data_IF_584534342810
#
_entry.id   IF_584534342810
#
_cell.length_a   1.000
_cell.length_b   1.000
_cell.length_c   1.000
_cell.angle_alpha   90.00
_cell.angle_beta   90.00
_cell.angle_gamma   90.00
#
_symmetry.space_group_name_H-M   'P 1'
#
loop_
_entity.id
_entity.type
_entity.pdbx_description
1 polymer ?
#
# COMPACT_ATOMS: atom_id res chain seq x y z
N UNK A 1 15.75 33.87 6.96
CA UNK A 1 14.35 33.91 6.22
C UNK A 1 14.25 32.22 6.09
N UNK A 2 13.57 31.60 7.43
CA UNK A 2 13.65 30.53 7.76
C UNK A 2 12.16 29.60 6.92
N UNK A 3 13.06 28.19 5.85
CA UNK A 3 12.03 27.58 5.19
C UNK A 3 11.17 27.10 6.25
N UNK A 4 9.79 27.33 6.27
CA UNK A 4 8.79 26.23 6.71
C UNK A 4 8.59 24.96 6.26
N UNK A 5 8.64 24.17 6.77
CA UNK A 5 8.96 22.54 6.25
C UNK A 5 7.31 21.94 5.80
N UNK A 6 6.57 22.56 5.97
CA UNK A 6 5.19 21.94 5.68
C UNK A 6 4.16 22.01 4.43
N UNK A 7 5.02 23.57 3.71
CA UNK A 7 4.01 23.18 2.48
C UNK A 7 4.41 23.00 1.63
N UNK A 8 5.65 22.14 1.12
CA UNK A 8 6.02 21.55 -0.04
C UNK A 8 6.14 20.05 0.42
N UNK A 9 5.72 19.11 -0.79
CA UNK A 9 6.20 17.89 -0.61
C UNK A 9 7.20 17.44 -0.89
N UNK A 10 8.25 16.85 -0.34
CA UNK A 10 9.68 16.53 -0.63
C UNK A 10 9.91 15.92 -1.68
N UNK A 11 10.19 16.69 -3.27
CA UNK A 11 10.37 16.23 -4.80
C UNK A 11 12.13 15.68 -4.45
N UNK A 12 12.22 14.95 -3.91
CA UNK A 12 13.29 13.69 -4.95
C UNK A 12 13.11 13.13 -5.47
N UNK A 13 14.38 13.79 -7.09
CA UNK A 13 14.88 13.25 -7.76
C UNK A 13 15.86 12.03 -7.27
N UNK A 14 15.93 10.76 -7.85
CA UNK A 14 16.80 9.54 -7.13
C UNK A 14 17.71 10.08 -6.59
N UNK A 15 18.44 9.46 -5.74
CA UNK A 15 19.59 9.72 -4.83
C UNK A 15 21.18 9.64 -5.88
N UNK A 16 21.57 8.53 -6.77
CA UNK A 16 22.17 8.95 -7.67
C UNK A 16 21.63 8.79 -9.07
N UNK A 17 21.92 9.58 -10.31
CA UNK A 17 21.60 9.32 -11.78
C UNK A 17 21.71 7.84 -12.15
N UNK A 18 22.36 7.38 -11.35
CA UNK A 18 22.94 5.38 -12.04
C UNK A 18 21.96 5.03 -11.62
N UNK A 19 21.77 5.02 -10.63
CA UNK A 19 20.49 3.90 -10.06
C UNK A 19 19.35 3.74 -10.66
N UNK A 20 18.84 5.17 -11.14
CA UNK A 20 17.57 5.07 -11.75
C UNK A 20 17.13 4.56 -13.48
N UNK A 21 18.80 4.82 -13.90
CA UNK A 21 19.47 4.63 -15.24
C UNK A 21 19.52 2.86 -15.22
N UNK A 22 19.82 1.51 -13.95
CA UNK A 22 20.41 0.80 -13.91
C UNK A 22 18.65 0.24 -13.92
N UNK A 23 18.23 0.44 -12.87
CA UNK A 23 16.83 0.05 -12.82
C UNK A 23 15.77 0.28 -13.71
N UNK A 24 16.20 1.58 -14.69
CA UNK A 24 15.22 1.23 -16.17
C UNK A 24 15.87 0.39 -16.94
N UNK A 25 16.64 0.44 -17.04
CA UNK A 25 17.55 -0.58 -18.02
C UNK A 25 17.29 -2.26 -17.91
N UNK A 26 17.36 -2.83 -16.20
CA UNK A 26 16.58 -3.78 -15.78
C UNK A 26 15.65 -4.27 -15.99
N UNK A 27 14.72 -2.96 -15.71
CA UNK A 27 13.07 -3.24 -15.64
C UNK A 27 12.94 -3.64 -17.37
N UNK A 28 13.57 -2.77 -18.20
CA UNK A 28 13.06 -2.83 -19.84
C UNK A 28 13.97 -4.28 -20.22
N UNK A 29 15.02 -4.71 -20.02
CA UNK A 29 15.27 -6.13 -19.82
C UNK A 29 14.56 -7.15 -19.55
N UNK A 30 13.97 -7.08 -18.54
CA UNK A 30 13.26 -8.12 -17.32
C UNK A 30 11.73 -7.76 -18.94
N UNK A 31 10.85 -6.94 -19.22
CA UNK A 31 9.93 -6.44 -20.01
C UNK A 31 10.31 -7.44 -21.38
N UNK A 32 11.68 -7.27 -21.68
CA UNK A 32 12.00 -7.99 -23.12
C UNK A 32 11.54 -9.57 -23.14
N UNK A 33 12.66 -9.88 -22.37
CA UNK A 33 12.20 -11.24 -22.18
C UNK A 33 10.90 -11.91 -21.71
N UNK A 34 10.07 -10.82 -21.03
CA UNK A 34 9.08 -11.80 -20.17
C UNK A 34 8.33 -11.63 -22.20
N UNK A 35 8.39 -10.79 -22.81
CA UNK A 35 7.78 -10.67 -24.21
C UNK A 35 8.19 -11.81 -24.95
N UNK A 36 9.63 -12.26 -25.17
CA UNK A 36 9.87 -12.93 -25.71
C UNK A 36 9.53 -14.36 -25.41
N UNK A 37 9.65 -14.73 -23.59
CA UNK A 37 9.26 -15.79 -23.39
C UNK A 37 7.40 -15.97 -23.89
N UNK A 38 7.05 -14.68 -23.69
CA UNK A 38 5.02 -15.20 -23.95
C UNK A 38 4.94 -15.29 -25.53
N UNK A 39 5.87 -14.49 -26.59
CA UNK A 39 5.55 -14.74 -27.76
C UNK A 39 6.36 -16.18 -28.61
N UNK A 40 7.22 -16.79 -27.80
CA UNK A 40 7.83 -17.97 -28.22
C UNK A 40 7.34 -18.99 -28.01
N UNK A 41 6.49 -20.10 -28.85
CA UNK A 41 5.91 -21.12 -28.51
C UNK A 41 4.97 -21.00 -27.22
N UNK A 42 3.69 -20.08 -28.00
CA UNK A 42 2.83 -19.31 -27.08
C UNK A 42 1.88 -20.83 -26.44
N UNK A 43 2.06 -21.25 -25.10
CA UNK A 43 1.52 -21.61 -24.22
C UNK A 43 0.21 -20.69 -22.97
N UNK A 44 -0.61 -21.09 -23.02
CA UNK A 44 -2.16 -20.06 -22.09
C UNK A 44 -1.22 -20.08 -20.93
N UNK A 45 -0.66 -21.08 -20.15
CA UNK A 45 -0.05 -21.02 -19.20
C UNK A 45 0.80 -19.77 -18.95
N UNK A 46 1.70 -18.98 -19.84
CA UNK A 46 2.46 -18.14 -19.76
C UNK A 46 1.88 -16.51 -19.85
N UNK A 47 0.89 -16.89 -20.06
CA UNK A 47 -0.26 -15.38 -19.17
C UNK A 47 -0.37 -15.40 -17.94
N UNK A 48 0.06 -16.28 -17.19
CA UNK A 48 0.31 -16.12 -15.47
C UNK A 48 0.97 -14.90 -14.90
N UNK A 49 1.79 -14.79 -15.28
CA UNK A 49 2.75 -13.36 -14.82
C UNK A 49 2.18 -12.16 -15.45
N UNK A 50 1.80 -11.83 -17.08
CA UNK A 50 1.32 -10.40 -16.96
C UNK A 50 -0.26 -10.77 -15.76
N UNK A 51 -1.13 -11.69 -15.64
CA UNK A 51 -2.43 -11.75 -14.88
C UNK A 51 -1.50 -11.18 -13.58
N UNK A 52 -0.67 -12.07 -12.59
CA UNK A 52 0.14 -11.84 -11.81
C UNK A 52 0.28 -10.37 -11.31
N UNK A 53 0.88 -9.64 -13.00
CA UNK A 53 1.82 -7.86 -12.79
C UNK A 53 0.24 -6.93 -12.58
N UNK A 54 -0.58 -7.66 -13.85
CA UNK A 54 -1.78 -6.65 -13.16
C UNK A 54 -3.11 -7.16 -12.32
N UNK A 55 -3.03 -8.22 -11.58
CA UNK A 55 -3.55 -8.16 -10.50
C UNK A 55 -2.65 -7.51 -9.33
N UNK A 56 -1.33 -7.14 -9.29
CA UNK A 56 -0.52 -6.79 -8.27
C UNK A 56 -1.02 -5.37 -7.75
N UNK A 57 -1.25 -4.37 -9.11
CA UNK A 57 -1.78 -3.38 -9.53
C UNK A 57 -3.04 -3.06 -8.91
N UNK A 58 -4.20 -4.01 -9.01
CA UNK A 58 -5.00 -3.82 -8.84
C UNK A 58 -5.68 -3.89 -7.30
N UNK A 59 -4.91 -5.33 -6.85
CA UNK A 59 -4.57 -5.43 -5.33
C UNK A 59 -4.05 -4.49 -4.15
N UNK A 60 -3.10 -3.79 -5.05
CA UNK A 60 -2.61 -2.34 -3.99
C UNK A 60 -3.72 -1.53 -4.24
N UNK A 61 -4.62 -1.31 -5.40
CA UNK A 61 -6.11 -0.45 -4.85
C UNK A 61 -6.47 -1.01 -4.10
N UNK A 62 -6.85 -2.10 -3.94
CA UNK A 62 -8.37 -2.73 -3.12
C UNK A 62 -7.58 -2.82 -1.49
N UNK A 63 -6.13 -2.81 -1.48
CA UNK A 63 -5.64 -2.73 -0.16
C UNK A 63 -5.69 -1.33 0.85
N UNK A 64 -5.39 -0.14 0.17
CA UNK A 64 -5.20 0.95 0.42
C UNK A 64 -7.14 1.49 0.57
N UNK A 65 -7.85 1.21 -0.63
CA UNK A 65 -9.25 1.46 -0.62
C UNK A 65 -9.78 0.62 1.13
N UNK A 66 -9.31 -0.09 1.21
CA UNK A 66 -9.76 -1.56 2.58
C UNK A 66 -8.91 -0.71 4.03
N UNK A 67 -8.14 -0.04 3.95
CA UNK A 67 -7.56 0.74 5.10
C UNK A 67 -8.09 1.97 4.93
N UNK A 68 -8.63 2.66 4.19
CA UNK A 68 -9.70 3.64 4.07
C UNK A 68 -10.89 3.62 4.49
N UNK A 69 -11.83 2.42 4.11
CA UNK A 69 -12.89 1.86 4.67
C UNK A 69 -13.04 1.63 5.73
N UNK A 70 -12.33 0.93 6.45
CA UNK A 70 -12.32 0.36 7.85
C UNK A 70 -12.20 1.59 8.81
N UNK A 71 -10.97 2.73 8.25
CA UNK A 71 -10.96 3.76 9.18
C UNK A 71 -12.16 4.64 9.12
N UNK A 72 -13.19 4.82 7.71
CA UNK A 72 -14.40 5.76 8.15
C UNK A 72 -15.70 4.55 8.66
N UNK A 73 -15.18 3.77 8.65
CA UNK A 73 -16.17 2.58 9.43
C UNK A 73 -16.52 2.71 10.87
N UNK A 74 -14.99 3.26 11.01
CA UNK A 74 -14.81 3.35 12.80
C UNK A 74 -14.72 4.55 13.10
N UNK A 75 -15.07 5.74 12.27
CA UNK A 75 -15.91 6.77 12.35
C UNK A 75 -14.61 8.00 12.46
N UNK A 76 -13.80 7.49 11.87
CA UNK A 76 -12.02 8.24 11.61
C UNK A 76 -12.19 8.92 10.42
N UNK A 77 -11.74 10.07 10.06
CA UNK A 77 -11.26 10.74 8.70
C UNK A 77 -10.51 10.18 8.21
N UNK A 78 -10.49 10.17 6.60
CA UNK A 78 -9.38 9.99 6.11
C UNK A 78 -9.09 11.08 4.83
N UNK A 79 -8.10 11.97 5.49
CA UNK A 79 -7.32 12.92 4.50
C UNK A 79 -6.75 12.73 3.18
N UNK A 80 -5.80 11.43 2.73
CA UNK A 80 -5.43 11.18 1.76
C UNK A 80 -5.14 9.79 1.23
N UNK A 81 -5.50 9.37 0.46
CA UNK A 81 -4.69 7.90 0.23
C UNK A 81 -4.07 8.03 -1.48
N UNK A 82 -3.17 7.46 -1.27
CA UNK A 82 -1.91 7.35 -2.26
C UNK A 82 -1.53 6.20 -2.81
N UNK A 83 -1.90 6.15 -4.08
CA UNK A 83 -1.20 4.68 -4.65
C UNK A 83 0.06 4.82 -5.90
N UNK A 84 0.65 4.25 -5.45
CA UNK A 84 1.77 4.07 -6.00
C UNK A 84 3.05 4.88 -5.16
N UNK A 85 4.27 4.83 -5.78
CA UNK A 85 5.39 5.67 -5.40
C UNK A 85 5.68 6.67 -6.51
N UNK A 86 6.64 7.53 -6.17
CA UNK A 86 7.61 8.73 -7.18
C UNK A 86 7.16 9.87 -7.45
N UNK A 87 6.69 10.45 -8.82
CA UNK A 87 6.08 11.69 -8.82
C UNK A 87 4.54 11.36 -9.50
N UNK A 88 4.18 12.38 -8.74
CA UNK A 88 2.59 12.73 -9.01
C UNK A 88 1.83 12.83 -10.32
N UNK A 89 1.12 11.69 -10.64
CA UNK A 89 0.51 11.53 -12.29
C UNK A 89 -0.71 12.43 -12.42
N UNK A 90 -1.59 11.71 -11.75
CA UNK A 90 -2.81 11.95 -11.60
C UNK A 90 -3.81 12.09 -10.22
N UNK A 91 -4.88 12.51 -9.46
CA UNK A 91 -5.00 12.62 -8.62
C UNK A 91 -6.64 13.90 -8.54
N UNK A 92 -7.72 13.40 -7.94
CA UNK A 92 -8.83 13.82 -7.33
C UNK A 92 -8.99 14.04 -5.81
N UNK A 93 -9.86 14.60 -5.70
CA UNK A 93 -10.53 14.97 -4.67
C UNK A 93 -12.34 14.19 -4.61
N UNK A 94 -12.21 13.31 -3.28
CA UNK A 94 -13.58 12.87 -2.96
C UNK A 94 -14.04 13.23 -2.00
N UNK A 95 -15.29 14.39 -1.68
CA UNK A 95 -15.34 14.92 -0.49
C UNK A 95 -14.35 15.80 0.42
N UNK A 96 -13.48 15.23 1.61
CA UNK A 96 -12.60 15.88 2.11
C UNK A 96 -11.52 14.57 1.69
N UNK A 97 -11.19 13.86 1.27
CA UNK A 97 -10.06 12.83 0.76
C UNK A 97 -9.91 13.04 -0.90
N UNK A 98 -7.97 13.32 -0.58
CA UNK A 98 -7.66 13.16 -2.00
C UNK A 98 -7.34 12.62 -1.80
N UNK A 99 -7.28 11.81 -3.23
CA UNK A 99 -6.93 10.23 -4.22
C UNK A 99 -6.05 10.73 -5.23
N UNK A 100 -4.90 10.15 -4.91
CA UNK A 100 -3.33 10.18 -5.81
C UNK A 100 -2.53 9.22 -6.44
N UNK A 101 -2.66 9.02 -7.60
CA UNK A 101 -1.90 8.05 -8.41
C UNK A 101 -0.72 8.67 -8.50
N UNK A 102 0.43 8.05 -8.48
CA UNK A 102 1.91 8.13 -8.90
C UNK A 102 2.24 6.86 -9.75
N UNK A 103 3.63 7.44 -10.21
CA UNK A 103 4.29 6.86 -11.64
C UNK A 103 4.52 5.52 -11.08
N UNK A 104 4.63 4.84 -10.10
CA UNK A 104 5.22 3.71 -9.54
C UNK A 104 4.02 2.72 -9.03
N UNK A 105 3.44 2.12 -9.27
CA UNK A 105 2.46 1.35 -8.44
C UNK A 105 3.02 0.18 -7.87
N UNK A 106 4.06 0.36 -7.02
CA UNK A 106 4.74 -0.91 -5.92
C UNK A 106 4.04 -0.77 -4.47
N UNK A 107 4.15 0.86 -4.33
CA UNK A 107 3.52 0.77 -2.78
C UNK A 107 2.29 1.61 -2.89
N UNK A 108 1.68 2.08 -1.11
CA UNK A 108 0.55 3.04 -1.27
C UNK A 108 0.58 3.52 0.29
N UNK A 109 -0.29 3.97 0.72
CA UNK A 109 -0.45 4.10 2.24
C UNK A 109 -1.95 4.93 2.35
N UNK A 110 -2.58 5.08 3.03
CA UNK A 110 -3.25 6.07 3.67
C UNK A 110 -3.43 6.66 4.96
N UNK A 111 -4.11 8.17 4.88
CA UNK A 111 -3.19 9.04 6.16
C UNK A 111 -4.95 8.59 6.55
N UNK A 112 -5.11 8.08 7.74
CA UNK A 112 -6.05 8.09 8.41
C UNK A 112 -6.01 9.17 10.04
N UNK A 113 -7.20 10.29 10.19
CA UNK A 113 -7.12 11.41 11.00
C UNK A 113 -8.03 10.71 12.30
N UNK A 114 -7.25 10.56 13.35
CA UNK A 114 -8.40 10.27 14.75
C UNK A 114 -9.02 11.58 14.77
N UNK A 115 -10.37 10.93 15.14
CA UNK A 115 -11.37 11.87 15.60
C UNK A 115 -11.96 11.93 16.78
N UNK A 116 -11.55 10.30 17.56
CA UNK A 116 -11.87 10.20 19.00
C UNK A 116 -10.91 9.52 19.63
N UNK A 117 -11.28 9.01 20.95
CA UNK A 117 -10.45 8.33 21.51
C UNK A 117 -10.76 7.22 22.26
N UNK A 118 -12.05 6.59 21.45
CA UNK A 118 -12.70 5.89 22.19
C UNK A 118 -11.91 4.69 21.38
N UNK A 119 -11.70 3.60 22.37
CA UNK A 119 -11.05 2.29 22.12
C UNK A 119 -9.77 2.37 20.62
N UNK A 120 -8.89 3.38 20.77
CA UNK A 120 -7.52 3.98 19.86
C UNK A 120 -7.23 2.82 19.52
N UNK A 121 -6.52 1.69 20.29
CA UNK A 121 -5.61 0.92 19.77
C UNK A 121 -6.32 -0.19 19.32
N UNK A 122 -7.22 -0.39 19.54
CA UNK A 122 -8.07 -1.53 18.44
C UNK A 122 -8.48 -0.82 17.22
N UNK A 123 -8.84 0.04 17.33
CA UNK A 123 -9.76 1.02 15.79
C UNK A 123 -8.15 0.93 14.81
N UNK A 124 -7.11 0.99 15.26
CA UNK A 124 -5.81 1.04 14.75
C UNK A 124 -5.39 -0.39 14.15
N UNK A 125 -5.47 -1.55 15.48
CA UNK A 125 -5.37 -2.69 14.73
C UNK A 125 -6.68 -3.48 13.65
N UNK A 126 -7.65 -2.73 13.79
CA UNK A 126 -8.44 -2.63 12.91
C UNK A 126 -8.51 -2.60 11.33
N UNK A 127 -7.86 -0.94 11.54
CA UNK A 127 -7.47 -0.58 10.44
C UNK A 127 -6.05 -0.95 9.71
N UNK A 128 -5.08 -1.24 10.11
CA UNK A 128 -4.06 -2.38 10.04
C UNK A 128 -4.32 -3.51 8.90
N UNK A 129 -4.97 -4.42 9.77
CA UNK A 129 -5.32 -5.47 9.58
C UNK A 129 -6.33 -5.58 8.09
N UNK A 130 -7.06 -4.35 7.58
CA UNK A 130 -7.81 -4.16 6.79
C UNK A 130 -7.21 -4.51 5.41
N UNK A 131 -6.30 -4.12 5.08
CA UNK A 131 -5.61 -4.11 3.89
C UNK A 131 -4.82 -5.81 3.40
N UNK A 132 -4.52 -6.66 4.18
CA UNK A 132 -4.44 -7.64 3.87
C UNK A 132 -5.46 -8.31 4.44
N UNK A 133 -6.36 -8.12 5.15
CA UNK A 133 -7.76 -9.16 5.21
C UNK A 133 -8.45 -8.65 4.01
N UNK A 134 -8.16 -7.51 3.18
CA UNK A 134 -9.45 -7.48 2.06
C UNK A 134 -8.77 -8.60 1.31
N UNK A 135 -7.51 -8.97 0.97
CA UNK A 135 -6.73 -9.75 0.56
C UNK A 135 -6.90 -11.42 0.56
N UNK A 136 -7.01 -11.53 1.90
CA UNK A 136 -7.28 -13.11 2.16
C UNK A 136 -8.75 -12.93 2.07
N UNK A 137 -10.03 -12.18 2.17
CA UNK A 137 -11.00 -12.31 1.68
C UNK A 137 -11.32 -12.45 0.35
N UNK A 138 -11.14 -11.98 -0.27
CA UNK A 138 -11.21 -11.78 -1.50
C UNK A 138 -10.15 -12.99 -2.28
N UNK A 139 -9.33 -13.78 -1.62
CA UNK A 139 -8.97 -14.89 -2.23
C UNK A 139 -9.48 -15.99 -1.45
N UNK A 140 -10.42 -16.16 -0.42
CA UNK A 140 -11.21 -17.37 -0.03
C UNK A 140 -12.67 -17.03 -0.59
N UNK A 141 -13.22 -16.26 -1.15
CA UNK A 141 -13.73 -15.72 -1.65
C UNK A 141 -14.19 -16.34 -3.04
N UNK A 142 -12.77 -16.44 -3.85
CA UNK A 142 -12.99 -16.54 -5.33
C UNK A 142 -12.07 -18.22 -5.15
N UNK A 143 -11.99 -19.06 -4.68
CA UNK A 143 -11.50 -19.82 -3.97
C UNK A 143 -13.00 -20.83 -3.90
N UNK A 144 -14.09 -20.10 -2.96
CA UNK A 144 -15.13 -21.13 -2.71
C UNK A 144 -16.04 -20.83 -4.00
N UNK A 145 -15.92 -20.03 -5.06
CA UNK A 145 -16.75 -19.85 -6.11
C UNK A 145 -16.12 -20.52 -7.10
N UNK A 146 -14.88 -20.36 -7.59
CA UNK A 146 -14.56 -21.12 -8.58
C UNK A 146 -13.71 -22.89 -7.99
N UNK A 147 -14.36 -23.13 -7.13
CA UNK A 147 -13.55 -24.51 -5.87
C UNK A 147 -12.20 -25.02 -6.25
N UNK A 148 -11.96 -25.51 -5.12
CA UNK A 148 -10.53 -25.86 -5.08
C UNK A 148 -9.67 -26.84 -5.83
N UNK A 149 -10.60 -27.63 -6.25
CA UNK A 149 -10.32 -28.74 -7.47
C UNK A 149 -9.59 -27.88 -8.49
N UNK A 150 -10.52 -27.22 -9.05
CA UNK A 150 -10.14 -26.24 -10.43
C UNK A 150 -9.16 -25.02 -10.35
N UNK A 151 -8.90 -24.73 -9.33
CA UNK A 151 -8.10 -23.78 -8.65
C UNK A 151 -6.13 -24.47 -8.62
N UNK A 152 -6.58 -25.92 -7.92
CA UNK A 152 -5.23 -26.70 -7.64
C UNK A 152 -4.87 -27.73 -8.69
N UNK A 153 -5.54 -27.64 -9.93
CA UNK A 153 -4.85 -28.34 -10.84
C UNK A 153 -4.37 -27.25 -12.56
N UNK A 154 -3.88 -28.05 -12.86
CA UNK A 154 -2.96 -27.27 -14.24
C UNK A 154 -3.98 -27.70 -15.24
N UNK A 155 -4.17 -26.07 -15.67
CA UNK A 155 -5.07 -25.88 -16.55
C UNK A 155 -4.85 -25.25 -17.88
N UNK A 156 -5.19 -24.85 -18.93
CA UNK A 156 -4.98 -24.22 -20.00
C UNK A 156 -6.38 -23.03 -19.94
N UNK A 157 -7.10 -23.45 -19.57
CA UNK A 157 -8.42 -22.36 -19.49
C UNK A 157 -8.16 -20.83 -18.92
N UNK A 158 -7.95 -19.72 -19.93
CA UNK A 158 -7.25 -18.22 -19.47
C UNK A 158 -8.21 -18.10 -18.43
N UNK A 159 -9.10 -17.42 -18.09
CA UNK A 159 -9.85 -17.29 -16.92
C UNK A 159 -9.80 -18.14 -15.37
N UNK A 160 -9.74 -19.23 -15.77
CA UNK A 160 -9.08 -19.89 -14.46
C UNK A 160 -7.46 -19.51 -14.09
N UNK A 161 -6.71 -19.60 -14.96
CA UNK A 161 -5.42 -19.10 -14.80
C UNK A 161 -5.41 -17.30 -14.43
N UNK A 162 -6.34 -16.46 -14.49
CA UNK A 162 -6.24 -15.26 -14.36
C UNK A 162 -6.60 -15.26 -12.75
N UNK A 163 -7.11 -15.76 -12.41
CA UNK A 163 -8.08 -16.53 -11.21
C UNK A 163 -6.63 -16.50 -9.91
N UNK A 164 -6.13 -17.91 -10.28
CA UNK A 164 -5.20 -18.75 -9.67
C UNK A 164 -4.16 -17.56 -9.70
N UNK A 165 -3.77 -17.14 -10.49
CA UNK A 165 -2.91 -15.51 -10.66
C UNK A 165 -3.07 -14.32 -9.60
N UNK A 166 -4.22 -14.25 -9.77
CA UNK A 166 -5.17 -13.06 -8.57
C UNK A 166 -4.60 -13.41 -7.04
N UNK A 167 -4.77 -14.61 -7.06
CA UNK A 167 -4.87 -15.76 -5.45
C UNK A 167 -3.36 -15.26 -5.07
N UNK A 168 -2.74 -16.32 -6.41
CA UNK A 168 -1.45 -15.99 -5.25
C UNK A 168 -0.73 -15.13 -5.10
N UNK A 169 -0.92 -13.97 -6.33
CA UNK A 169 -0.53 -12.41 -5.61
C UNK A 169 -1.21 -11.81 -4.52
N UNK A 170 -2.24 -11.45 -4.25
CA UNK A 170 -3.60 -11.20 -3.07
C UNK A 170 -2.48 -12.29 -1.63
N UNK A 171 -2.47 -13.74 -2.03
CA UNK A 171 -1.84 -14.29 -0.81
C UNK A 171 -0.03 -13.82 -0.09
N UNK A 172 0.52 -13.68 -1.51
CA UNK A 172 2.25 -13.38 -1.45
C UNK A 172 1.95 -11.74 -0.88
N UNK A 173 1.03 -10.96 -1.25
CA UNK A 173 0.68 -9.55 -0.98
C UNK A 173 0.41 -9.42 0.63
N UNK A 174 -0.51 -9.93 1.48
CA UNK A 174 -0.72 -10.15 2.62
C UNK A 174 -0.01 -10.84 3.38
N UNK A 175 0.56 -11.71 2.91
CA UNK A 175 1.68 -12.60 3.92
C UNK A 175 3.13 -11.40 3.76
N UNK A 176 3.40 -10.72 2.73
CA UNK A 176 4.46 -9.31 2.49
C UNK A 176 4.09 -8.62 3.44
N UNK A 177 2.60 -8.31 3.64
CA UNK A 177 1.82 -7.16 4.52
C UNK A 177 2.13 -7.17 5.85
N UNK A 178 1.91 -8.96 6.13
CA UNK A 178 1.94 -9.35 7.44
C UNK A 178 3.10 -9.33 8.42
N UNK A 179 3.91 -9.91 7.51
CA UNK A 179 5.57 -9.61 8.51
C UNK A 179 6.14 -8.13 9.27
N UNK A 180 6.52 -8.60 10.15
CA UNK A 180 6.61 -7.53 10.72
C UNK A 180 7.64 -7.13 11.01
N UNK A 181 7.57 -6.05 9.58
CA UNK A 181 8.86 -5.28 9.06
C UNK A 181 9.12 -3.88 9.09
N UNK A 182 9.82 -3.14 9.38
CA UNK A 182 10.15 -1.27 8.90
C UNK A 182 10.65 -0.91 7.55
N UNK A 183 10.27 -0.25 6.50
CA UNK A 183 11.11 -0.07 5.61
C UNK A 183 11.68 1.23 5.48
N UNK A 184 12.50 2.11 5.25
CA UNK A 184 13.15 3.23 4.90
C UNK A 184 12.83 3.63 3.56
N UNK A 185 11.71 4.52 3.32
CA UNK A 185 11.18 5.54 2.27
C UNK A 185 11.53 6.50 2.49
N UNK A 186 12.01 7.49 1.30
CA UNK A 186 12.47 8.50 1.84
C UNK A 186 12.51 9.14 2.86
N UNK A 187 13.54 8.59 3.43
CA UNK A 187 14.15 9.17 4.77
C UNK A 187 12.74 9.04 6.39
N UNK A 188 11.82 8.68 5.82
CA UNK A 188 10.79 8.61 6.50
C UNK A 188 10.56 7.02 6.75
N UNK A 189 10.37 6.43 7.83
CA UNK A 189 10.44 5.38 8.51
C UNK A 189 8.75 4.80 8.00
N UNK A 190 8.47 4.09 7.15
CA UNK A 190 7.29 3.57 6.88
C UNK A 190 7.25 2.13 7.53
N UNK A 191 6.16 1.33 8.10
CA UNK A 191 5.95 0.14 8.61
C UNK A 191 5.11 -0.54 7.82
N UNK A 192 5.34 -1.66 7.51
CA UNK A 192 4.01 -2.76 7.22
C UNK A 192 3.20 -2.98 8.34
N UNK A 193 1.91 -3.31 7.86
CA UNK A 193 0.38 -3.44 8.43
C UNK A 193 1.08 -4.21 9.54
N UNK A 194 1.41 -5.62 9.50
CA UNK A 194 1.95 -6.58 10.57
C UNK A 194 2.60 -5.79 11.86
N UNK A 195 3.39 -4.90 11.29
CA UNK A 195 4.35 -4.09 12.24
C UNK A 195 3.56 -3.10 13.10
N UNK A 196 2.89 -2.59 12.37
CA UNK A 196 1.44 -1.62 12.82
C UNK A 196 0.74 -2.11 13.96
N UNK A 197 0.25 -3.44 13.15
CA UNK A 197 -0.57 -4.47 13.95
C UNK A 197 -0.22 -4.39 15.92
N UNK A 198 1.33 -4.81 15.25
CA UNK A 198 1.94 -5.14 16.79
C UNK A 198 2.03 -3.88 17.40
N UNK A 199 2.71 -2.63 17.02
CA UNK A 199 2.88 -1.37 17.44
C UNK A 199 2.21 -0.73 18.04
N UNK A 200 0.84 -0.90 17.47
CA UNK A 200 -0.65 0.01 17.82
C UNK A 200 -0.64 -0.54 19.60
N UNK A 201 -0.39 -1.36 19.52
CA UNK A 201 -1.01 -1.75 21.29
C UNK A 201 -0.18 -0.77 22.57
N UNK A 202 0.89 -0.27 21.95
CA UNK A 202 2.12 0.84 22.59
C UNK A 202 1.36 2.30 22.73
N UNK A 203 0.58 2.93 21.71
CA UNK A 203 0.77 4.22 21.21
C UNK A 203 -0.36 4.78 22.83
N UNK A 204 -0.26 5.72 22.76
CA UNK A 204 -0.71 6.86 23.94
C UNK A 204 -2.29 6.62 23.57
N UNK A 205 -3.23 6.80 24.88
CA UNK A 205 -4.95 6.52 24.71
C UNK A 205 -5.06 7.75 24.44
N UNK A 206 -4.43 9.04 24.91
CA UNK A 206 -4.33 10.34 25.25
C UNK A 206 -3.46 11.35 24.42
N UNK A 207 -4.02 12.26 23.40
CA UNK A 207 -2.75 13.04 22.93
C UNK A 207 -1.85 13.51 23.90
N UNK A 208 -0.67 13.39 23.54
CA UNK A 208 0.43 13.94 24.08
C UNK A 208 0.14 15.06 24.29
N UNK A 209 0.01 15.79 25.71
CA UNK A 209 -0.49 17.36 25.47
C UNK A 209 1.10 17.96 25.20
N UNK A 210 1.44 18.64 24.51
CA UNK A 210 2.68 19.02 24.22
C UNK A 210 2.58 20.08 25.66
N UNK A 211 3.78 19.33 26.07
CA UNK A 211 3.85 20.40 27.04
C UNK A 211 4.62 21.64 27.06
N UNK A 212 3.67 22.48 26.97
CA UNK A 212 3.54 24.15 27.13
C UNK A 212 4.97 24.35 27.50
N UNK A 213 5.54 25.37 26.45
CA UNK A 213 6.39 26.05 26.73
C UNK A 213 5.90 26.87 27.24
N UNK A 214 6.32 26.97 28.68
CA UNK A 214 5.64 27.68 29.56
C UNK A 214 6.49 29.12 29.37
N UNK A 215 5.44 30.47 28.66
CA UNK A 215 6.77 32.07 28.58
C UNK A 215 7.11 32.34 30.36
N UNK A 216 7.88 31.85 30.79
CA UNK A 216 8.82 32.17 31.82
C UNK A 216 9.12 33.30 31.94
N UNK A 217 8.64 34.53 31.67
CA UNK A 217 9.11 35.99 32.16
C UNK A 217 9.82 36.67 31.05
N UNK A 218 9.04 37.96 30.55
CA UNK A 218 9.36 39.01 30.37
C UNK A 218 9.56 39.36 32.07
N UNK A 219 10.45 40.11 32.46
CA UNK A 219 10.19 40.86 33.74
C UNK A 219 11.78 42.17 33.59
N UNK A 220 11.60 43.33 32.82
CA UNK A 220 12.54 44.23 33.46
C UNK A 220 13.28 44.28 34.02
N UNK A 221 14.42 45.00 33.85
CA UNK A 221 14.88 45.59 34.18
C UNK A 221 16.75 45.99 33.83
#
# INVERSE_FOLDING_TARGET
MEENPITNPPERSPKTSNEFGVTLILSLFFGLFLCVDLFSDYNPRKLSVPFFLAAWILLLVIHEFAHAAIARAVGWKVSQIVIGSGRRRYGFKVGHTSIEFRSIPLSGFVLPQQTDYIAPRLKHFCIYAAGPGAELLLSAVLVYFVGPESLLQRTSEIPIIAVQSLIVAALLGSFINLLPISFSADGKRSMSDGLGMILCWRFPLEPLQDKEVSPSQSSTV
#
